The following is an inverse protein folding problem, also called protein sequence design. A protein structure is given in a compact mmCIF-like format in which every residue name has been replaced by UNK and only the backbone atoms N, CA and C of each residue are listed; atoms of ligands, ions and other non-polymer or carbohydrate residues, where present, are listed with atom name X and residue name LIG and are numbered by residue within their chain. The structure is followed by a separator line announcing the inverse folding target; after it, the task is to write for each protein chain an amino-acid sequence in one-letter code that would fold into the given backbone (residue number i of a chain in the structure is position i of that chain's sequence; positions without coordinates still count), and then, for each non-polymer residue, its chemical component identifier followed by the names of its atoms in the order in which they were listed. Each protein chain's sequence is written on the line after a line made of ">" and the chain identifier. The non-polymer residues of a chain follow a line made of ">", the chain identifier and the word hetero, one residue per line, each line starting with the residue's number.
data_IF_555429545595
#
_entry.id   IF_555429545595
#
_cell.length_a   1.000
_cell.length_b   1.000
_cell.length_c   1.000
_cell.angle_alpha   90.00
_cell.angle_beta   90.00
_cell.angle_gamma   90.00
#
_symmetry.space_group_name_H-M   'P 1'
#
loop_
_entity.id
_entity.type
_entity.pdbx_description
1 polymer ?
#
# COMPACT_ATOMS: atom_id res chain seq x y z
N UNK A 1 -57.38 -55.42 -36.40
CA UNK A 1 -56.22 -56.10 -37.64
C UNK A 1 -55.11 -56.56 -36.89
N UNK A 2 -54.51 -57.56 -37.73
CA UNK A 2 -53.38 -58.23 -37.12
C UNK A 2 -52.47 -58.05 -37.60
N UNK A 3 -51.44 -57.83 -36.88
CA UNK A 3 -49.90 -57.64 -37.71
C UNK A 3 -49.71 -58.35 -38.39
N UNK A 4 -49.13 -58.19 -39.50
CA UNK A 4 -48.44 -59.33 -40.46
C UNK A 4 -46.84 -59.84 -40.08
N UNK A 5 -45.78 -58.77 -39.60
CA UNK A 5 -45.13 -59.24 -38.92
C UNK A 5 -45.14 -60.21 -37.67
N UNK A 6 -45.77 -60.08 -36.66
CA UNK A 6 -45.78 -60.73 -35.48
C UNK A 6 -47.03 -61.27 -35.04
N UNK A 7 -47.74 -61.25 -35.45
CA UNK A 7 -49.29 -61.68 -35.44
C UNK A 7 -50.28 -61.14 -34.27
N UNK A 8 -49.99 -59.81 -33.71
CA UNK A 8 -50.69 -59.48 -32.40
C UNK A 8 -51.76 -58.92 -33.54
N UNK A 9 -52.65 -59.12 -32.20
CA UNK A 9 -54.09 -57.99 -32.68
C UNK A 9 -54.00 -56.67 -31.89
N UNK A 10 -54.38 -55.90 -33.25
CA UNK A 10 -54.28 -54.19 -33.28
C UNK A 10 -55.69 -53.50 -33.49
N UNK A 11 -56.03 -52.42 -32.94
CA UNK A 11 -57.60 -51.98 -32.66
C UNK A 11 -57.36 -51.11 -33.93
N UNK A 12 -58.52 -51.23 -34.94
CA UNK A 12 -58.47 -50.49 -36.29
C UNK A 12 -58.34 -49.40 -36.36
N UNK A 13 -57.25 -48.81 -37.74
CA UNK A 13 -56.53 -47.67 -37.92
C UNK A 13 -55.51 -47.02 -37.11
N UNK A 14 -55.08 -48.36 -36.53
CA UNK A 14 -53.53 -48.11 -35.85
C UNK A 14 -52.53 -48.05 -37.01
N UNK A 15 -52.55 -47.14 -36.57
CA UNK A 15 -50.56 -46.88 -37.88
C UNK A 15 -49.42 -47.60 -37.20
N UNK A 16 -49.50 -47.90 -36.31
CA UNK A 16 -47.97 -49.19 -35.88
C UNK A 16 -48.57 -50.08 -35.01
N UNK A 17 -47.98 -51.44 -35.03
CA UNK A 17 -48.22 -52.27 -34.08
C UNK A 17 -48.00 -52.17 -32.32
N UNK A 18 -48.82 -52.23 -31.87
CA UNK A 18 -48.24 -51.97 -30.34
C UNK A 18 -47.36 -52.60 -29.61
N UNK A 19 -46.67 -54.03 -30.05
CA UNK A 19 -45.90 -55.32 -29.62
C UNK A 19 -44.92 -54.90 -30.78
N UNK A 20 -44.57 -54.78 -31.58
CA UNK A 20 -42.98 -55.28 -32.67
C UNK A 20 -43.07 -53.86 -33.08
N UNK A 21 -43.84 -52.32 -32.92
CA UNK A 21 -43.63 -50.97 -33.64
C UNK A 21 -43.91 -50.92 -34.86
N UNK A 22 -43.89 -52.31 -35.93
CA UNK A 22 -43.84 -52.21 -37.04
C UNK A 22 -44.96 -51.26 -37.93
N UNK A 23 -44.79 -50.88 -38.50
CA UNK A 23 -45.93 -49.89 -39.36
C UNK A 23 -46.99 -50.44 -40.08
N UNK A 24 -48.59 -50.55 -39.76
CA UNK A 24 -49.12 -51.25 -40.14
C UNK A 24 -49.91 -50.87 -41.44
N UNK A 25 -49.75 -49.51 -41.99
CA UNK A 25 -49.95 -49.06 -43.24
C UNK A 25 -48.99 -49.10 -43.88
N UNK A 26 -48.94 -50.29 -44.93
CA UNK A 26 -48.56 -50.48 -46.14
C UNK A 26 -49.57 -51.12 -47.20
N UNK A 27 -50.25 -50.03 -48.05
CA UNK A 27 -51.63 -50.25 -48.96
C UNK A 27 -51.46 -48.43 -50.09
N UNK A 28 -49.85 -47.77 -49.89
CA UNK A 28 -50.10 -46.64 -50.90
C UNK A 28 -48.59 -46.36 -51.19
N UNK A 29 -48.44 -47.05 -52.75
CA UNK A 29 -47.00 -47.12 -52.65
C UNK A 29 -46.27 -46.32 -52.71
N UNK A 30 -44.57 -46.06 -52.13
CA UNK A 30 -43.88 -45.29 -52.28
C UNK A 30 -43.71 -44.16 -53.06
N UNK A 31 -44.13 -43.00 -53.02
CA UNK A 31 -43.99 -42.23 -53.89
C UNK A 31 -42.48 -41.22 -52.85
N UNK A 32 -41.37 -41.74 -53.35
CA UNK A 32 -40.02 -40.78 -53.11
C UNK A 32 -40.08 -39.48 -53.06
N UNK A 33 -40.49 -39.45 -51.57
CA UNK A 33 -40.17 -38.03 -50.89
C UNK A 33 -38.68 -37.53 -50.96
N UNK A 34 -38.13 -36.90 -52.05
CA UNK A 34 -36.44 -37.02 -51.89
C UNK A 34 -36.34 -36.04 -51.29
N UNK A 35 -36.20 -36.26 -49.98
CA UNK A 35 -35.91 -35.47 -48.89
C UNK A 35 -34.04 -34.85 -49.33
N UNK A 36 -33.77 -33.73 -49.48
CA UNK A 36 -32.72 -33.02 -50.17
C UNK A 36 -32.02 -33.67 -49.19
N UNK A 37 -30.63 -34.79 -48.87
CA UNK A 37 -29.80 -34.64 -48.06
C UNK A 37 -28.75 -33.72 -47.91
N UNK A 38 -28.96 -32.42 -47.85
CA UNK A 38 -27.47 -31.78 -48.28
C UNK A 38 -27.97 -30.51 -46.81
N UNK A 39 -28.70 -30.83 -46.19
CA UNK A 39 -28.71 -30.13 -44.77
C UNK A 39 -27.99 -30.77 -43.82
N UNK A 40 -26.78 -31.31 -43.71
CA UNK A 40 -26.26 -31.98 -42.45
C UNK A 40 -25.73 -30.86 -41.39
N UNK A 41 -26.50 -30.45 -40.52
CA UNK A 41 -26.44 -30.36 -39.30
C UNK A 41 -25.48 -30.95 -38.58
N UNK A 42 -24.40 -30.44 -38.58
CA UNK A 42 -23.16 -30.51 -37.58
C UNK A 42 -23.52 -30.60 -36.10
N UNK A 43 -23.77 -31.94 -35.74
CA UNK A 43 -24.27 -32.66 -34.48
C UNK A 43 -23.35 -31.95 -33.68
N UNK A 44 -23.46 -31.14 -32.79
CA UNK A 44 -22.52 -30.55 -31.78
C UNK A 44 -22.65 -31.03 -30.65
N UNK A 45 -21.83 -31.36 -29.70
CA UNK A 45 -21.84 -32.03 -28.49
C UNK A 45 -21.92 -30.99 -27.34
N UNK A 46 -23.09 -31.40 -26.33
CA UNK A 46 -23.22 -30.53 -25.22
C UNK A 46 -22.16 -29.81 -24.53
N UNK A 47 -20.81 -30.36 -24.86
CA UNK A 47 -19.54 -29.60 -23.95
C UNK A 47 -18.93 -28.92 -25.01
N UNK A 48 -19.54 -28.83 -26.26
CA UNK A 48 -18.66 -28.00 -27.38
C UNK A 48 -20.14 -26.62 -27.43
N UNK A 49 -21.03 -26.67 -26.53
CA UNK A 49 -22.17 -25.37 -26.69
C UNK A 49 -21.52 -24.20 -25.34
N UNK A 50 -20.41 -24.94 -24.83
CA UNK A 50 -19.98 -23.43 -23.80
C UNK A 50 -18.70 -22.78 -25.27
N UNK A 51 -18.23 -23.13 -25.71
CA UNK A 51 -17.19 -22.30 -26.99
C UNK A 51 -17.92 -21.34 -27.56
N UNK A 52 -19.52 -20.99 -27.99
CA UNK A 52 -19.67 -19.79 -28.66
C UNK A 52 -20.47 -19.02 -27.65
N UNK A 53 -20.57 -19.27 -26.73
CA UNK A 53 -21.40 -17.75 -25.67
C UNK A 53 -21.12 -16.67 -26.37
N UNK A 54 -19.61 -16.51 -26.92
CA UNK A 54 -19.08 -15.00 -27.75
C UNK A 54 -19.72 -14.68 -29.13
N UNK A 55 -20.52 -15.77 -29.59
CA UNK A 55 -20.86 -15.55 -30.86
C UNK A 55 -22.53 -15.34 -30.61
N UNK A 56 -23.09 -15.48 -29.68
CA UNK A 56 -24.78 -14.89 -29.44
C UNK A 56 -24.48 -13.77 -28.06
N UNK A 57 -23.49 -12.82 -28.11
CA UNK A 57 -22.95 -11.50 -27.93
C UNK A 57 -24.17 -10.82 -28.72
N UNK A 58 -25.10 -10.05 -28.44
CA UNK A 58 -25.82 -8.97 -28.92
C UNK A 58 -24.64 -8.21 -29.26
N UNK A 59 -24.77 -7.77 -30.33
CA UNK A 59 -23.49 -6.80 -30.89
C UNK A 59 -24.52 -4.76 -30.07
N UNK A 60 -23.44 -4.77 -29.06
CA UNK A 60 -23.63 -3.51 -28.78
C UNK A 60 -24.16 -2.29 -29.14
N UNK A 61 -25.23 -1.70 -28.85
CA UNK A 61 -26.17 -0.79 -29.52
C UNK A 61 -24.67 0.10 -29.52
N UNK A 62 -24.38 1.38 -30.69
CA UNK A 62 -23.45 2.49 -30.51
C UNK A 62 -23.74 3.41 -29.48
N UNK A 63 -24.95 3.88 -28.68
CA UNK A 63 -24.49 4.66 -28.07
C UNK A 63 -24.57 3.79 -26.59
N UNK A 64 -24.50 2.30 -26.15
CA UNK A 64 -24.13 2.05 -25.38
C UNK A 64 -22.16 1.92 -25.56
N UNK A 65 -21.87 1.62 -26.50
CA UNK A 65 -20.36 1.73 -26.66
C UNK A 65 -20.12 2.99 -26.50
N UNK A 66 -20.53 3.84 -26.87
CA UNK A 66 -20.24 5.44 -26.63
C UNK A 66 -20.51 5.85 -25.02
N UNK A 67 -21.56 5.37 -24.30
CA UNK A 67 -21.42 5.59 -22.97
C UNK A 67 -20.53 4.76 -22.24
N UNK A 68 -19.79 3.65 -22.21
CA UNK A 68 -18.51 2.45 -21.66
C UNK A 68 -17.55 3.20 -22.08
N UNK A 69 -17.19 4.00 -23.13
CA UNK A 69 -16.27 4.27 -23.42
C UNK A 69 -15.78 5.74 -22.27
N UNK A 70 -16.78 6.70 -22.31
CA UNK A 70 -16.99 7.22 -21.51
C UNK A 70 -16.56 7.39 -19.93
N UNK A 71 -17.43 6.01 -19.59
CA UNK A 71 -17.12 5.53 -18.55
C UNK A 71 -15.50 4.74 -17.89
N UNK A 72 -15.57 4.40 -19.52
CA UNK A 72 -14.02 3.96 -19.01
C UNK A 72 -13.11 5.17 -18.90
N UNK A 73 -12.90 6.40 -19.69
CA UNK A 73 -12.64 6.86 -19.58
C UNK A 73 -12.52 7.80 -18.02
N UNK A 74 -13.55 7.96 -17.67
CA UNK A 74 -13.54 8.72 -16.13
C UNK A 74 -12.96 7.57 -15.19
N UNK A 75 -13.30 6.41 -14.80
CA UNK A 75 -12.65 6.15 -14.37
C UNK A 75 -11.16 6.00 -14.52
N UNK A 76 -10.72 6.02 -15.46
CA UNK A 76 -9.10 6.11 -16.08
C UNK A 76 -8.27 7.39 -15.44
N UNK A 77 -9.39 8.46 -15.54
CA UNK A 77 -9.22 9.77 -14.99
C UNK A 77 -9.20 9.71 -13.12
N UNK A 78 -10.28 8.93 -12.98
CA UNK A 78 -9.80 9.17 -11.43
C UNK A 78 -8.80 8.23 -11.12
N UNK A 79 -8.84 7.32 -11.30
CA UNK A 79 -7.34 6.22 -11.22
C UNK A 79 -6.38 7.12 -11.08
N UNK A 80 -6.41 7.55 -12.27
CA UNK A 80 -5.11 9.07 -11.92
C UNK A 80 -4.80 9.29 -11.16
N UNK A 81 -5.76 10.03 -10.78
CA UNK A 81 -6.31 11.52 -9.53
C UNK A 81 -5.61 11.05 -8.53
N UNK A 82 -6.20 9.54 -7.65
CA UNK A 82 -6.25 9.16 -6.43
C UNK A 82 -4.70 8.54 -6.49
N UNK A 83 -4.09 8.31 -7.58
CA UNK A 83 -2.73 7.66 -7.72
C UNK A 83 -1.59 8.79 -7.46
N UNK A 84 -2.19 9.79 -8.04
CA UNK A 84 -1.30 11.70 -7.85
C UNK A 84 -1.50 11.83 -6.18
N UNK A 85 -2.66 11.57 -5.52
CA UNK A 85 -2.84 11.98 -4.47
C UNK A 85 -2.15 11.11 -2.83
N UNK A 86 -1.91 9.64 -3.76
CA UNK A 86 -0.84 8.95 -2.78
C UNK A 86 -0.03 9.08 -2.97
N UNK A 87 0.69 9.41 -4.14
CA UNK A 87 2.26 9.62 -4.45
C UNK A 87 1.99 11.08 -3.86
N UNK A 88 1.76 11.82 -3.75
CA UNK A 88 1.74 12.96 -3.56
C UNK A 88 1.86 13.28 -1.50
N UNK A 89 0.91 12.10 -0.99
CA UNK A 89 1.33 11.63 0.53
C UNK A 89 2.40 10.78 0.54
N UNK A 90 2.61 10.50 -0.07
CA UNK A 90 4.22 9.47 0.14
C UNK A 90 5.27 10.40 0.18
N UNK A 91 5.20 11.18 -0.69
CA UNK A 91 6.55 12.19 -0.86
C UNK A 91 6.14 13.16 -0.18
N UNK A 92 5.52 13.91 0.62
CA UNK A 92 5.03 14.86 1.43
C UNK A 92 5.36 13.74 2.34
N UNK A 93 5.13 12.58 3.53
CA UNK A 93 5.28 11.91 4.68
C UNK A 93 7.12 11.73 4.39
N UNK A 94 7.83 11.26 3.00
CA UNK A 94 9.02 11.01 3.36
C UNK A 94 9.63 12.55 3.24
N UNK A 95 9.50 13.48 3.19
CA UNK A 95 10.48 14.95 2.97
C UNK A 95 10.46 15.67 4.09
N UNK A 96 8.97 15.56 4.43
CA UNK A 96 8.89 16.10 6.22
C UNK A 96 9.02 15.54 7.26
N UNK A 97 9.23 13.94 7.52
CA UNK A 97 9.48 13.17 8.44
C UNK A 97 11.00 13.41 8.74
N UNK A 98 11.87 13.81 7.88
CA UNK A 98 13.27 13.88 8.53
C UNK A 98 13.27 15.40 9.05
N UNK A 99 13.49 15.43 10.19
CA UNK A 99 13.86 16.23 11.78
C UNK A 99 15.40 17.13 11.30
N UNK A 100 14.59 18.26 10.74
CA UNK A 100 16.07 19.18 10.68
C UNK A 100 17.30 19.12 11.94
N UNK A 101 18.24 19.49 11.68
CA UNK A 101 19.53 18.81 12.80
C UNK A 101 18.97 20.34 13.92
N UNK A 102 18.67 21.23 13.93
CA UNK A 102 18.06 22.15 15.08
C UNK A 102 17.14 21.18 15.78
N UNK A 103 16.26 20.55 14.94
CA UNK A 103 15.03 19.64 15.89
C UNK A 103 15.67 18.72 16.40
N UNK A 104 16.46 17.86 16.09
CA UNK A 104 17.45 16.34 16.62
C UNK A 104 17.98 17.19 17.84
N UNK A 105 18.57 18.47 17.96
CA UNK A 105 19.33 19.01 18.80
C UNK A 105 18.01 19.71 20.06
N UNK A 106 17.22 20.14 19.90
CA UNK A 106 16.07 20.52 20.55
C UNK A 106 15.50 18.95 21.39
N UNK A 107 14.93 18.06 20.63
CA UNK A 107 14.75 16.39 21.26
C UNK A 107 15.91 16.17 22.14
N UNK A 108 17.24 16.36 21.67
CA UNK A 108 18.10 15.96 22.85
C UNK A 108 18.26 16.59 23.95
N UNK A 109 17.75 17.93 24.07
CA UNK A 109 18.02 18.82 25.11
C UNK A 109 16.74 18.61 25.97
N UNK A 110 15.42 18.69 25.22
CA UNK A 110 14.12 18.02 25.97
C UNK A 110 14.36 16.55 26.70
N UNK A 111 14.79 15.70 25.83
CA UNK A 111 15.17 14.19 26.66
C UNK A 111 15.86 13.96 27.90
N UNK A 112 16.83 15.51 28.03
CA UNK A 112 17.55 15.68 28.86
C UNK A 112 16.73 16.21 29.95
N UNK A 113 15.74 17.21 29.72
CA UNK A 113 15.14 17.94 30.90
C UNK A 113 13.85 16.68 31.13
N UNK A 114 13.66 16.16 30.62
CA UNK A 114 12.44 15.02 31.00
C UNK A 114 13.19 13.78 31.89
N UNK A 115 14.77 13.30 31.73
CA UNK A 115 15.40 12.57 32.08
C UNK A 115 15.37 11.18 31.89
N UNK A 116 14.82 11.29 30.41
CA UNK A 116 14.47 10.22 29.73
C UNK A 116 15.88 9.98 29.02
N UNK A 117 16.96 8.23 29.80
CA UNK A 117 17.74 7.89 29.17
C UNK A 117 18.45 7.18 27.72
N UNK A 118 16.57 6.82 27.70
CA UNK A 118 16.54 6.00 26.32
C UNK A 118 16.20 6.28 25.36
N UNK A 119 15.39 8.14 25.50
CA UNK A 119 15.23 8.55 24.50
C UNK A 119 16.64 9.51 23.95
N UNK A 120 17.19 9.76 25.62
CA UNK A 120 18.69 10.30 24.51
C UNK A 120 19.70 9.77 24.20
N UNK A 121 19.64 8.30 24.37
CA UNK A 121 20.80 7.07 23.88
C UNK A 121 20.35 7.14 22.07
N UNK A 122 18.90 6.85 22.27
CA UNK A 122 18.55 6.77 21.03
C UNK A 122 18.91 7.79 19.65
N UNK A 123 18.81 8.83 20.08
CA UNK A 123 19.01 10.24 19.02
C UNK A 123 20.73 9.64 18.98
N UNK A 124 21.56 9.35 19.26
CA UNK A 124 23.16 9.24 19.39
C UNK A 124 23.51 8.27 18.19
N UNK A 125 24.46 8.63 16.98
CA UNK A 125 24.50 6.88 16.13
C UNK A 125 24.88 5.68 17.04
N UNK A 126 24.45 4.66 16.53
CA UNK A 126 24.67 3.20 16.90
C UNK A 126 25.89 3.06 17.82
N UNK A 127 27.26 3.52 16.78
CA UNK A 127 28.65 2.94 17.58
C UNK A 127 29.10 3.97 18.46
N UNK A 128 28.18 5.28 19.01
CA UNK A 128 28.16 6.26 19.45
C UNK A 128 27.65 5.97 21.44
N UNK A 129 26.59 5.14 21.15
CA UNK A 129 25.69 4.90 22.09
C UNK A 129 26.55 4.46 23.69
N UNK A 130 27.02 3.76 23.82
CA UNK A 130 28.00 3.80 25.36
C UNK A 130 28.43 5.00 25.89
N UNK A 131 29.36 5.66 24.92
CA UNK A 131 29.05 7.26 25.20
C UNK A 131 28.00 7.58 25.37
N UNK A 132 26.88 7.76 24.87
CA UNK A 132 26.41 8.41 24.85
C UNK A 132 25.76 8.46 26.43
N UNK A 133 25.30 7.25 26.82
CA UNK A 133 24.92 6.64 28.11
C UNK A 133 26.11 7.54 29.32
N UNK A 134 27.19 7.52 28.70
CA UNK A 134 28.19 8.19 29.93
C UNK A 134 27.86 9.46 29.78
N UNK A 135 28.13 9.97 29.00
CA UNK A 135 27.73 11.31 28.49
C UNK A 135 25.80 12.10 29.54
N UNK A 136 25.07 11.24 29.27
CA UNK A 136 23.86 11.17 30.06
C UNK A 136 24.44 10.78 31.28
N UNK A 137 24.84 10.74 31.89
CA UNK A 137 25.23 10.29 33.30
C UNK A 137 25.48 11.69 33.99
N UNK A 138 26.77 12.35 33.21
CA UNK A 138 27.57 13.39 33.11
C UNK A 138 26.21 14.72 33.37
N UNK A 139 25.66 14.86 31.96
CA UNK A 139 24.21 15.81 32.42
C UNK A 139 23.35 15.65 33.52
N UNK A 140 22.83 14.04 33.40
CA UNK A 140 22.11 13.94 34.42
C UNK A 140 22.51 14.76 36.15
N UNK A 141 24.05 14.15 36.24
CA UNK A 141 24.30 14.56 37.94
C UNK A 141 24.69 16.05 37.93
N UNK A 142 25.00 16.67 36.31
CA UNK A 142 24.84 18.28 36.65
C UNK A 142 24.05 19.06 37.07
N UNK A 143 23.05 18.41 36.03
CA UNK A 143 21.69 19.14 35.92
C UNK A 143 20.89 18.79 37.70
N UNK A 144 20.94 17.55 38.02
CA UNK A 144 20.62 16.85 39.81
C UNK A 144 19.11 16.53 39.18
N UNK A 145 18.52 16.53 40.47
CA UNK A 145 16.93 16.28 40.51
C UNK A 145 16.09 17.10 40.02
N UNK A 146 16.55 18.80 39.87
CA UNK A 146 14.98 19.61 39.16
C UNK A 146 15.79 20.47 38.14
N UNK A 147 17.41 20.14 38.02
CA UNK A 147 17.70 21.07 36.66
C UNK A 147 17.00 21.01 35.47
N UNK A 148 17.46 21.56 34.62
CA UNK A 148 16.93 21.83 33.38
C UNK A 148 17.62 23.21 32.52
N UNK A 149 17.51 22.52 31.29
CA UNK A 149 17.64 23.63 30.41
C UNK A 149 16.13 23.95 29.89
N UNK A 150 15.97 25.89 29.96
CA UNK A 150 15.15 26.49 29.99
C UNK A 150 15.44 27.95 28.92
N UNK A 151 14.39 28.21 27.80
CA UNK A 151 14.40 29.35 27.07
C UNK A 151 15.97 29.09 26.18
N UNK A 152 16.42 27.80 25.85
CA UNK A 152 17.34 27.43 24.79
C UNK A 152 17.11 27.70 23.19
N UNK A 153 17.91 28.92 22.96
CA UNK A 153 17.79 29.32 21.67
C UNK A 153 19.06 28.48 20.70
N UNK A 154 18.68 27.46 19.84
CA UNK A 154 19.61 26.70 18.95
C UNK A 154 19.98 27.10 17.86
N UNK A 155 20.82 27.45 16.69
CA UNK A 155 21.37 27.91 15.97
C UNK A 155 22.17 26.53 15.06
N UNK A 156 21.57 25.74 14.49
CA UNK A 156 22.08 25.04 13.51
C UNK A 156 22.93 25.25 12.06
N UNK A 157 24.27 25.16 12.44
CA UNK A 157 25.10 25.27 10.97
C UNK A 157 25.02 23.83 10.29
N UNK A 158 24.70 23.76 8.88
CA UNK A 158 24.75 22.40 7.87
C UNK A 158 26.28 22.82 7.24
N UNK A 159 27.40 21.71 7.64
CA UNK A 159 28.76 22.23 7.14
C UNK A 159 28.60 21.17 6.29
N UNK A 160 28.03 19.97 6.02
CA UNK A 160 27.89 19.03 4.86
C UNK A 160 26.47 18.35 4.64
N UNK A 161 26.48 17.45 3.65
CA UNK A 161 25.70 16.66 3.69
C UNK A 161 25.54 15.49 4.75
N UNK A 162 26.68 14.97 5.04
CA UNK A 162 26.60 14.34 5.91
C UNK A 162 27.00 15.04 7.48
N UNK A 163 27.47 16.21 7.79
CA UNK A 163 27.54 16.72 9.05
C UNK A 163 26.86 18.22 9.18
N UNK A 164 26.32 18.17 10.40
CA UNK A 164 25.96 19.10 10.89
C UNK A 164 26.25 19.63 12.34
N UNK A 165 26.49 21.02 12.91
CA UNK A 165 26.77 21.74 14.03
C UNK A 165 25.62 22.30 14.70
N UNK A 166 24.94 21.94 15.63
CA UNK A 166 24.01 22.70 16.48
C UNK A 166 25.13 23.90 17.74
N UNK A 167 24.96 25.06 17.38
CA UNK A 167 25.42 25.70 18.26
C UNK A 167 24.23 26.70 19.67
N UNK A 168 24.31 26.21 20.87
CA UNK A 168 23.58 27.02 21.99
C UNK A 168 24.25 28.25 22.17
N UNK A 169 23.21 29.17 21.20
CA UNK A 169 23.62 30.71 21.42
C UNK A 169 23.11 31.32 22.79
N UNK A 170 21.82 31.00 23.42
CA UNK A 170 20.87 31.37 24.05
C UNK A 170 20.31 30.69 25.47
N UNK A 171 20.14 30.90 26.32
CA UNK A 171 18.82 30.08 27.15
C UNK A 171 19.80 30.10 29.08
N UNK A 172 19.09 29.10 29.42
CA UNK A 172 20.04 28.87 30.87
C UNK A 172 19.55 27.75 31.32
N UNK A 173 20.59 27.25 32.22
CA UNK A 173 21.08 25.85 32.60
C UNK A 173 20.51 26.10 34.20
N UNK A 174 19.16 25.71 34.61
CA UNK A 174 18.94 26.00 36.15
C UNK A 174 19.85 24.60 36.70
N UNK A 175 20.42 24.41 37.59
CA UNK A 175 20.72 23.02 38.48
C UNK A 175 19.93 23.03 39.58
N UNK A 176 20.26 21.76 39.99
CA UNK A 176 18.93 21.50 41.78
C UNK A 176 19.62 22.65 42.95
N UNK A 177 20.74 22.48 42.34
CA UNK A 177 21.47 23.61 43.84
C UNK A 177 20.95 24.77 43.65
N UNK A 178 19.88 25.26 42.76
CA UNK A 178 19.75 26.42 42.40
C UNK A 178 20.54 27.81 41.59
N UNK A 179 21.93 27.41 41.49
CA UNK A 179 22.84 27.65 40.28
C UNK A 179 22.29 27.85 39.18
N UNK A 180 21.81 28.89 38.35
CA UNK A 180 21.69 29.36 36.91
C UNK A 180 23.09 29.73 36.41
N UNK A 181 23.03 28.85 35.23
CA UNK A 181 24.40 29.06 34.23
C UNK A 181 23.59 30.00 32.72
N UNK A 182 24.33 31.00 32.53
CA UNK A 182 23.50 31.62 31.03
C UNK A 182 24.65 31.52 30.23
N UNK A 183 23.53 30.98 29.27
CA UNK A 183 24.29 30.45 28.11
C UNK A 183 24.16 31.82 27.12
N UNK A 184 25.38 31.65 26.79
CA UNK A 184 25.79 32.76 25.84
C UNK A 184 26.62 32.20 24.84
N UNK A 185 26.67 33.06 23.23
CA UNK A 185 27.70 32.11 21.91
C UNK A 185 28.70 32.09 22.44
N UNK A 186 29.81 32.37 23.70
CA UNK A 186 31.35 32.17 24.42
C UNK A 186 31.07 31.13 24.94
N UNK A 187 29.80 30.49 25.50
CA UNK A 187 30.12 29.29 26.39
C UNK A 187 30.75 27.94 25.45
N UNK A 188 30.58 28.06 24.40
CA UNK A 188 31.45 27.23 23.50
C UNK A 188 30.41 25.73 23.35
N UNK A 189 29.31 25.82 23.94
CA UNK A 189 28.14 24.47 23.95
C UNK A 189 27.50 23.91 22.37
N UNK A 190 28.31 23.08 22.18
CA UNK A 190 28.61 22.49 20.56
C UNK A 190 27.70 21.34 20.02
N UNK A 191 26.80 20.87 19.52
CA UNK A 191 25.72 19.90 19.28
C UNK A 191 26.53 19.16 18.04
N UNK A 192 27.04 18.27 17.88
CA UNK A 192 28.30 17.67 16.43
C UNK A 192 26.95 16.44 16.55
N UNK A 193 26.50 16.83 14.59
CA UNK A 193 25.25 15.73 13.86
C UNK A 193 25.83 15.25 13.07
N UNK A 194 25.88 13.90 12.48
CA UNK A 194 25.71 13.19 11.70
C UNK A 194 24.90 12.94 11.05
N UNK A 195 24.69 12.76 9.85
CA UNK A 195 23.28 12.25 9.00
C UNK A 195 23.60 11.07 8.41
N UNK A 196 22.74 10.06 8.36
CA UNK A 196 22.78 8.77 7.93
C UNK A 196 21.32 8.13 7.49
N UNK A 197 21.70 7.90 5.97
CA UNK A 197 20.64 7.22 5.37
C UNK A 197 19.63 8.70 5.48
N UNK A 198 19.94 9.65 5.36
CA UNK A 198 19.10 10.72 5.60
C UNK A 198 17.92 11.09 6.69
N UNK A 199 18.65 10.59 7.95
CA UNK A 199 18.70 10.96 9.24
C UNK A 199 19.54 11.55 10.11
N UNK A 200 19.81 12.61 10.58
CA UNK A 200 20.24 13.19 11.54
C UNK A 200 20.32 12.83 13.17
N UNK A 201 21.94 11.88 13.22
CA UNK A 201 22.30 11.31 14.36
C UNK A 201 23.49 12.39 15.10
N UNK A 202 23.05 12.23 16.77
CA UNK A 202 24.22 13.30 17.14
C UNK A 202 25.66 12.08 17.67
N UNK A 203 26.74 12.88 16.89
CA UNK A 203 28.05 12.07 17.77
C UNK A 203 28.34 12.40 18.71
N UNK A 204 28.92 11.59 19.51
CA UNK A 204 29.55 12.06 21.01
C UNK A 204 31.13 12.55 20.92
N UNK A 205 31.77 12.07 20.14
CA UNK A 205 32.65 12.80 19.38
C UNK A 205 32.75 14.71 19.15
N UNK A 206 33.02 15.41 19.73
CA UNK A 206 32.64 17.01 19.37
C UNK A 206 31.18 17.45 19.66
N UNK A 207 30.52 16.70 20.67
CA UNK A 207 29.02 17.01 21.45
C UNK A 207 29.73 17.52 22.91
N UNK A 208 29.68 18.84 23.02
CA UNK A 208 29.76 19.40 24.59
C UNK A 208 28.34 20.41 24.81
N UNK A 209 28.03 19.48 25.98
CA UNK A 209 26.39 20.22 26.28
C UNK A 209 26.18 20.89 27.79
N UNK A 210 27.71 20.75 28.81
CA UNK A 210 27.56 21.22 30.14
C UNK A 210 28.86 22.22 29.62
N UNK A 211 29.05 23.05 30.62
CA UNK A 211 29.75 24.66 31.41
C UNK A 211 31.13 24.13 31.88
#
# INVERSE_FOLDING_TARGET
>A
MRCPKCGAENPEGAEFCSLCMERLSEGVAAADRGMDRTAQGHYVAPSEWRGDAEVLRPKLSPAVEKKVSRFRLKLLIYGIAVTAVVVWLALSLTVWSNPSPGAVCERLLDAANRKDAAAFVELFVPRDRASAEDMYQSVSMYLGGTGRYSGVSVSADVLSPYNARCYLEGGRIETSSGSAFEITPESNLIISLENRDGRWYVTALGTDILP
#
